data_IF_589725268577
#
_entry.id   IF_589725268577
#
_cell.length_a   1.000
_cell.length_b   1.000
_cell.length_c   1.000
_cell.angle_alpha   90.00
_cell.angle_beta   90.00
_cell.angle_gamma   90.00
#
_symmetry.space_group_name_H-M   'P 1'
#
loop_
_entity.id
_entity.type
_entity.pdbx_description
1 polymer ?
#
# COMPACT_ATOMS: atom_id res chain seq x y z
N UNK A 1 14.10 -35.32 -19.86
CA UNK A 1 13.81 -33.70 -20.15
C UNK A 1 13.16 -32.92 -20.03
N UNK A 2 11.66 -33.98 -21.05
CA UNK A 2 10.71 -33.14 -20.98
C UNK A 2 9.81 -32.49 -20.14
N UNK A 3 9.77 -33.68 -18.81
CA UNK A 3 8.85 -33.07 -17.58
C UNK A 3 9.31 -31.87 -16.86
N UNK A 4 10.55 -31.43 -17.46
CA UNK A 4 10.93 -30.17 -16.50
C UNK A 4 10.55 -28.60 -17.50
N UNK A 5 9.98 -28.81 -18.79
CA UNK A 5 9.97 -28.13 -20.22
C UNK A 5 8.07 -27.50 -19.63
N UNK A 6 7.58 -29.24 -19.43
CA UNK A 6 6.15 -28.93 -19.44
C UNK A 6 5.33 -27.93 -17.63
N UNK A 7 6.27 -27.92 -17.09
CA UNK A 7 6.10 -27.24 -15.23
C UNK A 7 6.30 -25.70 -15.82
N UNK A 8 6.95 -25.68 -16.38
CA UNK A 8 7.87 -24.02 -16.90
C UNK A 8 6.36 -23.47 -17.78
N UNK A 9 5.98 -24.33 -18.82
CA UNK A 9 4.98 -23.57 -19.83
C UNK A 9 3.92 -23.48 -18.61
N UNK A 10 3.69 -24.45 -18.07
CA UNK A 10 2.19 -24.37 -16.96
C UNK A 10 2.37 -23.08 -16.29
N UNK A 11 3.26 -22.69 -15.56
CA UNK A 11 3.83 -21.44 -14.67
C UNK A 11 3.62 -20.12 -15.84
N UNK A 12 3.89 -20.55 -16.80
CA UNK A 12 3.91 -19.10 -17.70
C UNK A 12 2.61 -19.02 -18.04
N UNK A 13 1.82 -19.84 -18.71
CA UNK A 13 0.35 -20.13 -18.47
C UNK A 13 -0.57 -19.28 -17.63
N UNK A 14 -0.17 -19.54 -16.62
CA UNK A 14 -1.33 -19.17 -15.09
C UNK A 14 -0.36 -17.74 -15.07
N UNK A 15 0.61 -17.75 -15.05
CA UNK A 15 0.77 -15.82 -15.11
C UNK A 15 0.40 -14.67 -16.01
N UNK A 16 0.60 -15.29 -17.41
CA UNK A 16 -0.55 -14.64 -18.59
C UNK A 16 -2.22 -14.94 -18.44
N UNK A 17 -2.33 -15.72 -17.71
CA UNK A 17 -4.12 -15.51 -17.38
C UNK A 17 -4.39 -14.63 -16.85
N UNK A 18 -3.42 -14.27 -15.73
CA UNK A 18 -3.58 -13.74 -14.30
C UNK A 18 -3.41 -12.11 -14.68
N UNK A 19 -1.84 -11.72 -16.01
CA UNK A 19 -2.15 -10.60 -16.59
C UNK A 19 -3.23 -9.85 -17.78
N UNK A 20 -3.88 -10.74 -18.08
CA UNK A 20 -4.91 -10.52 -19.51
C UNK A 20 -6.17 -9.99 -18.18
N UNK A 21 -6.50 -9.92 -17.20
CA UNK A 21 -7.16 -9.62 -16.63
C UNK A 21 -7.40 -8.09 -15.62
N UNK A 22 -8.09 -7.47 -16.83
CA UNK A 22 -8.09 -6.02 -16.19
C UNK A 22 -9.34 -5.42 -15.80
N UNK A 23 -9.95 -6.55 -15.13
CA UNK A 23 -10.81 -6.37 -14.11
C UNK A 23 -10.56 -6.11 -12.52
N UNK A 24 -10.36 -5.12 -12.12
CA UNK A 24 -9.79 -4.64 -10.76
C UNK A 24 -10.81 -5.15 -9.56
N UNK A 25 -11.75 -6.10 -9.86
CA UNK A 25 -12.67 -6.29 -9.02
C UNK A 25 -12.59 -8.57 -8.48
N UNK A 26 -11.31 -8.52 -9.39
CA UNK A 26 -11.20 -9.92 -8.96
C UNK A 26 -10.52 -10.43 -7.49
N UNK A 27 -9.94 -9.89 -6.80
CA UNK A 27 -9.60 -10.10 -5.64
C UNK A 27 -10.71 -10.24 -4.34
N UNK A 28 -11.16 -11.34 -3.84
CA UNK A 28 -11.86 -11.37 -3.06
C UNK A 28 -11.21 -11.09 -1.34
N UNK A 29 -11.15 -9.46 -1.36
CA UNK A 29 -10.94 -9.14 0.13
C UNK A 29 -11.59 -8.38 0.55
N UNK A 30 -12.13 -8.43 1.67
CA UNK A 30 -13.07 -7.41 2.32
C UNK A 30 -12.27 -6.91 3.69
N UNK A 31 -13.18 -6.18 4.17
CA UNK A 31 -12.93 -5.52 5.83
C UNK A 31 -13.40 -6.76 6.78
N UNK A 32 -13.93 -7.37 6.33
CA UNK A 32 -14.87 -8.22 7.67
C UNK A 32 -14.02 -9.62 7.43
N UNK A 33 -12.80 -9.34 6.64
CA UNK A 33 -11.96 -11.30 7.25
C UNK A 33 -10.78 -11.11 7.71
N UNK A 34 -10.61 -9.51 8.30
CA UNK A 34 -10.31 -9.20 9.38
C UNK A 34 -10.44 -9.75 11.06
N UNK A 35 -11.89 -10.16 10.68
CA UNK A 35 -12.24 -10.66 12.24
C UNK A 35 -12.79 -9.46 13.08
N UNK A 36 -12.92 -10.51 14.25
CA UNK A 36 -13.59 -9.93 15.39
C UNK A 36 -12.10 -9.59 16.54
N UNK A 37 -11.31 -8.98 16.24
CA UNK A 37 -9.75 -8.61 17.08
C UNK A 37 -10.23 -8.73 18.48
N UNK A 38 -11.34 -7.73 19.19
CA UNK A 38 -11.55 -7.57 20.43
C UNK A 38 -11.53 -9.09 21.18
N UNK A 39 -12.87 -9.80 20.29
CA UNK A 39 -13.18 -11.07 20.43
C UNK A 39 -12.17 -12.32 21.10
N UNK A 40 -11.17 -12.17 19.86
CA UNK A 40 -10.33 -12.91 19.60
C UNK A 40 -9.05 -12.80 20.50
N UNK A 41 -8.70 -11.62 21.00
CA UNK A 41 -7.63 -11.18 21.83
C UNK A 41 -8.24 -10.47 22.99
N UNK A 42 -9.02 -10.56 23.70
CA UNK A 42 -9.55 -10.18 24.74
C UNK A 42 -8.14 -9.37 25.90
N UNK A 43 -7.43 -10.10 25.98
CA UNK A 43 -6.23 -9.71 27.01
C UNK A 43 -5.26 -9.00 26.56
N UNK A 44 -4.50 -9.64 25.19
CA UNK A 44 -3.93 -8.75 24.19
C UNK A 44 -3.98 -7.37 23.45
N UNK A 45 -4.99 -7.11 23.05
CA UNK A 45 -5.77 -6.26 22.95
C UNK A 45 -5.84 -6.00 21.27
N UNK A 46 -5.87 -5.04 20.56
CA UNK A 46 -5.76 -4.82 18.86
C UNK A 46 -4.07 -4.37 18.51
N UNK A 47 -3.00 -3.68 19.36
CA UNK A 47 -2.09 -3.61 19.01
C UNK A 47 -1.22 -4.66 18.75
N UNK A 48 0.07 -4.28 18.02
CA UNK A 48 1.01 -4.84 17.61
C UNK A 48 2.36 -4.14 17.34
N UNK A 49 3.78 -4.76 18.12
CA UNK A 49 4.65 -4.00 17.73
C UNK A 49 5.37 -3.85 16.35
N UNK A 50 5.60 -2.32 16.34
CA UNK A 50 6.29 -2.46 14.13
C UNK A 50 7.25 -3.19 13.91
N UNK A 51 7.93 -3.76 14.87
CA UNK A 51 8.95 -4.82 14.45
C UNK A 51 8.25 -5.78 14.21
N UNK A 52 7.41 -6.64 14.46
CA UNK A 52 6.51 -7.75 14.23
C UNK A 52 5.86 -7.37 12.80
N UNK A 53 4.87 -6.52 12.74
CA UNK A 53 4.42 -6.00 11.04
C UNK A 53 5.57 -6.20 10.35
N UNK A 54 6.98 -5.26 10.67
CA UNK A 54 7.92 -5.66 9.93
C UNK A 54 8.67 -6.60 9.45
N UNK A 55 8.57 -7.30 10.27
CA UNK A 55 9.25 -9.24 9.94
C UNK A 55 8.16 -10.02 9.24
N UNK A 56 6.94 -9.38 9.51
CA UNK A 56 5.77 -10.09 8.07
C UNK A 56 6.36 -9.53 6.68
N UNK A 57 6.02 -8.29 7.01
CA UNK A 57 6.13 -7.35 5.84
C UNK A 57 7.70 -7.62 4.82
N UNK A 58 8.77 -7.87 5.56
CA UNK A 58 10.23 -7.81 4.71
C UNK A 58 10.56 -9.63 4.83
N UNK A 59 9.94 -10.41 5.21
CA UNK A 59 10.08 -11.90 5.12
C UNK A 59 9.24 -11.71 3.79
N UNK A 60 7.97 -11.46 3.74
CA UNK A 60 6.85 -11.85 2.00
C UNK A 60 7.73 -10.62 1.06
N UNK A 61 8.18 -10.08 1.40
CA UNK A 61 9.21 -9.26 0.31
C UNK A 61 10.08 -10.17 -0.06
N UNK A 62 10.92 -10.36 0.97
CA UNK A 62 12.36 -11.19 0.32
C UNK A 62 11.59 -12.72 -0.40
N UNK A 63 10.59 -13.52 0.17
CA UNK A 63 10.15 -14.14 -0.30
C UNK A 63 9.59 -14.26 -1.66
N UNK A 64 8.70 -12.81 -2.34
CA UNK A 64 8.23 -12.50 -3.53
C UNK A 64 8.97 -12.46 -4.65
N UNK A 65 10.56 -11.81 -3.88
CA UNK A 65 11.30 -11.50 -4.68
C UNK A 65 12.21 -12.42 -5.45
N UNK A 66 12.64 -13.35 -4.24
CA UNK A 66 13.38 -14.46 -4.55
C UNK A 66 12.67 -15.15 -5.72
N UNK A 67 11.25 -15.26 -5.64
CA UNK A 67 10.38 -16.21 -6.42
C UNK A 67 9.59 -15.83 -7.40
N UNK A 68 9.88 -14.08 -7.52
CA UNK A 68 9.24 -13.67 -8.67
C UNK A 68 10.07 -12.69 -9.58
N UNK A 69 11.13 -12.52 -8.89
CA UNK A 69 11.91 -11.05 -9.01
C UNK A 69 10.92 -10.10 -8.48
N UNK A 70 12.26 -8.73 -8.61
CA UNK A 70 11.87 -7.46 -7.78
C UNK A 70 10.89 -7.04 -8.45
N UNK A 71 10.76 -6.82 -9.68
CA UNK A 71 9.75 -6.30 -10.29
C UNK A 71 8.19 -6.43 -10.49
N UNK A 72 8.60 -8.17 -9.95
CA UNK A 72 6.94 -9.08 -9.81
C UNK A 72 6.58 -8.34 -8.14
N UNK A 73 7.57 -8.52 -7.57
CA UNK A 73 7.26 -8.38 -5.95
C UNK A 73 6.57 -6.99 -5.94
N UNK A 74 7.44 -6.14 -6.09
CA UNK A 74 7.03 -4.23 -6.49
C UNK A 74 5.49 -4.44 -6.46
N UNK A 75 5.42 -4.74 -7.54
CA UNK A 75 3.67 -5.13 -8.32
C UNK A 75 2.67 -5.65 -7.18
N UNK A 76 3.01 -6.60 -6.64
CA UNK A 76 2.20 -7.50 -5.92
C UNK A 76 2.09 -6.55 -4.50
N UNK A 77 3.38 -5.98 -3.97
CA UNK A 77 2.93 -4.95 -2.89
C UNK A 77 1.86 -3.63 -3.17
N UNK A 78 2.54 -2.61 -4.67
CA UNK A 78 1.32 -1.91 -4.96
C UNK A 78 -0.02 -2.25 -5.09
N UNK A 79 -0.62 -3.68 -5.48
CA UNK A 79 -1.46 -4.34 -5.43
C UNK A 79 -1.78 -4.28 -4.48
N UNK A 80 -1.68 -4.90 -3.26
CA UNK A 80 -2.10 -5.23 -2.05
C UNK A 80 -2.21 -4.04 -1.52
N UNK A 81 -1.57 -3.00 -1.24
CA UNK A 81 -1.35 -2.17 -0.51
C UNK A 81 -2.91 -1.65 -1.12
N UNK A 82 -3.35 -1.35 -2.74
CA UNK A 82 -4.50 -0.34 -2.86
C UNK A 82 -5.66 -1.70 -3.01
N UNK A 83 -6.08 -2.61 -2.30
CA UNK A 83 -6.62 -3.37 -1.94
C UNK A 83 -6.63 -2.89 -0.47
N UNK A 84 -5.82 -2.55 0.48
CA UNK A 84 -6.09 -2.41 1.63
C UNK A 84 -6.81 -0.74 1.79
N UNK A 85 -5.79 0.02 0.71
CA UNK A 85 -6.31 1.62 1.07
C UNK A 85 -7.87 2.24 0.44
N UNK A 86 -8.29 0.88 -0.73
CA UNK A 86 -9.97 1.09 -0.69
C UNK A 86 -10.66 0.67 0.44
N UNK A 87 -10.31 -0.61 1.11
CA UNK A 87 -11.18 -1.25 2.12
C UNK A 87 -11.05 0.04 3.56
N UNK A 88 -9.84 0.35 3.90
CA UNK A 88 -9.25 1.39 4.97
C UNK A 88 -10.37 2.70 4.78
N UNK A 89 -9.98 3.47 3.46
CA UNK A 89 -11.05 4.12 2.86
C UNK A 89 -13.04 4.20 3.16
N UNK A 90 -13.24 2.46 2.80
CA UNK A 90 -14.88 2.60 3.17
C UNK A 90 -15.22 2.51 4.45
N UNK A 91 -13.98 2.04 5.24
CA UNK A 91 -14.74 1.47 6.48
C UNK A 91 -13.96 2.05 7.66
N UNK A 92 -12.89 3.17 7.58
CA UNK A 92 -12.42 4.39 8.58
C UNK A 92 -12.20 5.34 8.40
N UNK A 93 -12.55 5.96 6.83
CA UNK A 93 -12.53 7.66 6.91
C UNK A 93 -13.81 7.66 6.33
N UNK A 94 -14.58 8.97 6.71
CA UNK A 94 -16.07 9.46 6.36
C UNK A 94 -15.60 10.18 5.03
N UNK A 95 -16.42 9.06 3.73
CA UNK A 95 -15.49 9.80 2.72
C UNK A 95 -16.64 10.98 2.23
N UNK A 96 -17.72 11.60 2.87
CA UNK A 96 -18.95 12.34 2.78
C UNK A 96 -18.08 13.75 2.83
N UNK A 97 -17.19 13.62 3.59
CA UNK A 97 -16.55 15.06 3.89
C UNK A 97 -15.91 15.52 2.45
N UNK A 98 -15.70 17.26 2.16
CA UNK A 98 -15.19 17.71 1.45
C UNK A 98 -13.52 17.59 1.87
N UNK A 99 -12.47 17.82 0.84
CA UNK A 99 -11.16 17.49 0.42
C UNK A 99 -10.46 17.58 1.81
N UNK A 100 -10.60 19.02 1.77
CA UNK A 100 -9.65 19.86 3.43
C UNK A 100 -10.10 18.52 4.30
N UNK A 101 -11.71 18.24 4.78
CA UNK A 101 -12.05 18.02 5.75
C UNK A 101 -11.47 16.20 5.61
N UNK A 102 -11.56 16.00 5.12
CA UNK A 102 -11.31 14.10 4.40
C UNK A 102 -10.21 14.01 4.76
N UNK A 103 -9.01 14.83 4.20
CA UNK A 103 -7.43 14.98 4.22
C UNK A 103 -6.73 15.19 5.88
N UNK A 104 -7.63 15.95 6.71
CA UNK A 104 -7.51 16.09 8.08
C UNK A 104 -7.91 14.69 8.85
N UNK A 105 -9.05 14.08 8.14
CA UNK A 105 -9.82 12.47 9.27
C UNK A 105 -8.59 11.92 8.81
N UNK A 106 -7.92 11.55 7.28
CA UNK A 106 -6.84 10.42 7.13
C UNK A 106 -5.62 11.13 8.14
N UNK A 107 -5.23 12.24 8.07
CA UNK A 107 -4.13 12.14 8.49
C UNK A 107 -3.76 12.44 9.97
N UNK A 108 -5.32 12.14 10.31
CA UNK A 108 -5.39 12.11 12.07
C UNK A 108 -5.71 10.51 12.03
N UNK A 109 -6.57 9.67 11.54
CA UNK A 109 -6.10 8.31 11.46
C UNK A 109 -5.16 7.64 11.18
N UNK A 110 -4.28 8.23 10.32
CA UNK A 110 -3.38 7.75 9.97
C UNK A 110 -1.86 7.39 11.48
N UNK A 111 -2.05 8.73 12.12
CA UNK A 111 -1.34 9.15 13.38
C UNK A 111 -1.85 8.24 14.51
N UNK A 112 -3.73 8.32 14.61
CA UNK A 112 -4.03 7.24 15.95
C UNK A 112 -3.79 6.09 15.60
N UNK A 113 -3.83 5.53 14.21
CA UNK A 113 -3.16 3.96 14.08
C UNK A 113 -1.30 3.62 14.27
N UNK A 114 -1.03 4.43 14.24
CA UNK A 114 0.44 4.73 14.43
C UNK A 114 1.45 4.05 12.89
N UNK A 115 0.01 4.68 11.76
CA UNK A 115 0.82 4.06 10.53
C UNK A 115 1.93 5.46 10.23
N UNK A 116 1.79 6.57 9.90
CA UNK A 116 2.57 7.66 10.01
C UNK A 116 1.65 9.36 10.25
N UNK A 117 3.07 9.56 9.95
CA UNK A 117 2.31 11.26 9.79
C UNK A 117 2.28 12.55 8.36
N UNK A 118 0.87 11.77 7.94
CA UNK A 118 0.75 12.42 6.82
C UNK A 118 0.57 14.27 6.36
N UNK A 119 1.54 14.47 5.81
CA UNK A 119 1.19 16.06 5.08
C UNK A 119 0.72 16.25 3.80
N UNK A 120 0.51 17.31 3.14
CA UNK A 120 -0.07 17.77 2.18
C UNK A 120 1.09 18.94 1.61
N UNK A 121 2.16 18.89 0.79
CA UNK A 121 3.30 20.19 0.23
C UNK A 121 2.62 20.60 -0.35
N UNK A 122 2.05 19.75 -1.49
CA UNK A 122 1.55 20.85 -2.67
C UNK A 122 -0.29 19.87 -3.21
N UNK A 123 -1.24 20.80 -3.42
CA UNK A 123 -2.30 20.07 -4.09
C UNK A 123 -3.00 20.78 -4.95
N UNK A 124 -3.03 20.33 -6.56
CA UNK A 124 -3.97 20.87 -7.42
C UNK A 124 -5.28 20.56 -7.72
N UNK A 125 -6.06 21.41 -7.40
CA UNK A 125 -7.61 20.35 -7.28
C UNK A 125 -7.87 20.75 -8.72
N UNK A 126 -7.77 21.65 -9.35
CA UNK A 126 -7.98 21.46 -10.96
C UNK A 126 -7.55 20.07 -11.47
N UNK A 127 -6.20 19.93 -11.20
CA UNK A 127 -5.51 18.87 -12.28
C UNK A 127 -5.52 17.64 -11.07
N UNK A 128 -6.13 17.43 -10.16
CA UNK A 128 -5.93 16.45 -9.06
C UNK A 128 -4.79 15.64 -9.30
N UNK A 129 -3.81 16.53 -8.92
CA UNK A 129 -2.14 16.51 -8.69
C UNK A 129 -1.87 16.65 -7.01
N UNK A 130 -1.52 15.94 -6.69
CA UNK A 130 -0.81 16.10 -5.15
C UNK A 130 0.42 16.02 -5.02
N UNK A 131 1.49 16.77 -4.11
CA UNK A 131 2.36 15.99 -3.52
C UNK A 131 1.71 15.72 -1.66
N UNK A 132 2.40 14.36 -1.65
CA UNK A 132 2.26 13.92 0.22
C UNK A 132 3.92 13.76 0.95
N UNK A 133 3.93 14.23 2.04
CA UNK A 133 4.82 13.83 2.67
C UNK A 133 4.69 12.79 4.10
N UNK A 134 5.09 11.66 4.08
CA UNK A 134 4.81 10.82 5.33
C UNK A 134 5.90 10.73 6.40
N UNK A 135 5.87 10.94 7.63
CA UNK A 135 7.20 10.90 8.40
C UNK A 135 7.06 9.75 9.00
N UNK A 136 7.96 9.48 9.96
CA UNK A 136 7.67 8.11 11.15
C UNK A 136 6.54 7.02 10.35
N UNK A 137 7.31 7.25 9.25
CA UNK A 137 6.84 5.94 8.37
C UNK A 137 6.53 4.57 8.87
N UNK A 138 5.61 3.67 9.11
CA UNK A 138 5.68 2.39 9.54
C UNK A 138 6.30 0.95 8.82
N UNK A 139 6.46 1.69 7.51
CA UNK A 139 6.96 0.68 6.71
C UNK A 139 8.79 0.73 6.67
N UNK A 140 8.96 2.26 6.90
CA UNK A 140 10.40 2.32 5.91
C UNK A 140 11.56 3.19 7.02
N UNK A 141 10.69 3.80 7.96
CA UNK A 141 11.44 4.86 9.05
C UNK A 141 12.49 4.11 9.53
N UNK A 142 13.68 4.15 9.84
CA UNK A 142 14.80 3.58 11.03
C UNK A 142 15.81 2.43 9.80
N UNK A 143 14.77 2.42 8.90
CA UNK A 143 15.66 1.67 7.89
C UNK A 143 17.29 1.71 7.07
N UNK A 144 18.25 0.73 7.11
CA UNK A 144 19.59 0.82 6.59
C UNK A 144 19.28 1.44 5.36
N UNK A 145 19.96 2.67 5.25
CA UNK A 145 19.87 3.29 3.61
C UNK A 145 20.62 2.19 2.56
N UNK A 146 19.97 2.03 1.59
CA UNK A 146 20.07 0.99 0.59
C UNK A 146 20.32 1.87 -1.04
N UNK A 147 19.65 2.99 -0.66
CA UNK A 147 19.41 4.10 -2.21
C UNK A 147 18.18 3.16 -2.94
N UNK A 148 17.26 2.92 -2.40
CA UNK A 148 16.11 2.32 -3.23
C UNK A 148 15.25 2.86 -2.53
N UNK A 149 14.12 3.03 -3.32
CA UNK A 149 12.79 3.68 -2.53
C UNK A 149 12.33 1.97 -2.40
N UNK A 150 11.75 2.17 -0.82
CA UNK A 150 11.15 0.45 -0.57
C UNK A 150 9.04 0.81 -0.05
N UNK A 151 8.59 1.50 -0.28
CA UNK A 151 7.05 1.60 0.20
C UNK A 151 6.43 1.81 -1.00
N UNK A 152 7.00 0.81 -1.64
CA UNK A 152 5.49 0.03 -2.65
C UNK A 152 4.32 -0.06 -2.37
N UNK A 153 4.23 -0.87 -0.68
CA UNK A 153 2.36 -1.12 -0.21
C UNK A 153 2.15 0.40 -0.01
N UNK A 154 3.00 0.91 0.11
CA UNK A 154 2.15 2.73 0.65
C UNK A 154 2.06 3.03 -0.74
N UNK A 155 2.82 3.25 -1.62
CA UNK A 155 2.20 3.89 -3.64
C UNK A 155 0.86 3.00 -3.73
N UNK A 156 0.19 2.04 -3.43
CA UNK A 156 -0.75 1.71 -3.18
C UNK A 156 -2.27 1.56 -2.26
N UNK A 157 -1.65 1.94 -1.38
CA UNK A 157 -2.67 2.33 -0.14
C UNK A 157 -3.04 3.67 -0.47
N UNK A 158 -2.10 4.36 -0.92
CA UNK A 158 -2.50 5.94 -1.10
C UNK A 158 -3.66 6.19 -2.54
N UNK A 159 -2.96 5.53 -3.84
CA UNK A 159 -3.82 5.06 -4.64
C UNK A 159 -5.17 4.53 -4.48
N UNK A 160 -5.37 3.88 -3.75
CA UNK A 160 -6.83 2.83 -2.99
C UNK A 160 -7.27 3.98 -2.53
N UNK A 161 -6.91 5.03 -1.48
CA UNK A 161 -7.51 5.78 -0.56
C UNK A 161 -8.05 7.00 -1.59
N UNK A 162 -7.12 7.62 -2.25
CA UNK A 162 -8.07 8.40 -3.70
C UNK A 162 -8.81 8.21 -4.85
N UNK A 163 -8.46 6.65 -5.01
CA UNK A 163 -9.33 6.30 -5.74
C UNK A 163 -10.88 6.40 -5.22
N UNK A 164 -10.76 5.55 -4.07
CA UNK A 164 -11.78 5.40 -3.56
C UNK A 164 -13.20 6.30 -3.01
N UNK A 165 -12.15 7.46 -2.66
CA UNK A 165 -12.35 8.89 -2.05
C UNK A 165 -12.84 9.96 -3.08
N UNK A 166 -12.43 9.92 -4.48
CA UNK A 166 -12.80 10.76 -5.37
C UNK A 166 -13.50 9.43 -6.66
N UNK A 167 -13.59 8.68 -6.43
CA UNK A 167 -14.37 7.85 -8.11
C UNK A 167 -13.18 8.03 -9.25
N UNK A 168 -12.29 8.51 -9.15
CA UNK A 168 -10.93 8.80 -10.37
C UNK A 168 -10.06 7.77 -10.07
N UNK A 169 -9.20 7.16 -11.58
CA UNK A 169 -7.75 6.32 -11.23
C UNK A 169 -7.18 7.57 -11.27
N UNK A 170 -6.12 7.14 -10.45
CA UNK A 170 -4.71 7.42 -10.05
C UNK A 170 -3.52 7.00 -10.53
N UNK A 171 -2.61 7.44 -10.37
CA UNK A 171 -1.26 6.62 -10.34
C UNK A 171 -0.50 7.46 -8.77
N UNK A 172 0.19 6.77 -8.25
CA UNK A 172 1.13 7.06 -6.90
C UNK A 172 2.61 6.52 -7.02
N UNK A 173 3.49 7.65 -6.76
CA UNK A 173 5.01 7.48 -7.01
C UNK A 173 5.85 7.72 -5.79
N UNK A 174 6.28 7.19 -5.27
CA UNK A 174 7.77 7.51 -4.12
C UNK A 174 8.68 7.93 -5.12
N UNK A 175 8.79 9.41 -4.42
CA UNK A 175 10.16 10.15 -5.27
C UNK A 175 11.12 10.11 -4.14
N UNK A 176 11.24 10.07 -2.94
CA UNK A 176 12.20 10.47 -1.46
C UNK A 176 11.88 9.11 -0.76
N UNK A 177 12.44 8.80 0.00
CA UNK A 177 12.32 7.29 1.11
C UNK A 177 13.25 7.56 2.20
N UNK A 178 13.10 6.61 3.13
CA UNK A 178 14.14 7.00 4.56
C UNK A 178 15.48 6.09 4.00
N UNK A 179 14.74 5.00 3.31
CA UNK A 179 15.73 4.15 2.69
C UNK A 179 16.95 4.66 1.42
N UNK A 180 16.61 6.03 0.74
CA UNK A 180 17.47 6.63 0.08
C UNK A 180 18.15 7.62 0.61
N UNK A 181 18.02 7.73 2.25
CA UNK A 181 18.65 8.94 2.92
C UNK A 181 17.79 10.12 3.27
N UNK A 182 16.60 10.38 2.91
CA UNK A 182 15.49 11.27 3.13
C UNK A 182 14.84 10.94 4.47
N UNK A 183 14.36 11.80 5.21
CA UNK A 183 14.14 11.68 6.49
C UNK A 183 12.28 11.57 6.49
N UNK A 184 12.33 11.33 5.45
CA UNK A 184 10.63 11.33 4.84
C UNK A 184 10.33 10.89 3.69
N UNK A 185 9.11 10.15 3.51
CA UNK A 185 9.06 9.70 2.28
C UNK A 185 8.05 10.52 1.19
N UNK A 186 7.96 10.62 0.34
CA UNK A 186 7.55 11.65 -0.17
C UNK A 186 6.90 10.85 -1.53
N UNK A 187 5.66 11.28 -1.67
CA UNK A 187 5.04 10.57 -2.81
C UNK A 187 4.09 11.69 -4.21
N UNK A 188 4.27 11.23 -5.38
CA UNK A 188 3.18 12.25 -6.50
C UNK A 188 2.23 11.48 -6.52
N UNK A 189 1.16 11.98 -6.13
CA UNK A 189 -0.24 11.49 -6.75
C UNK A 189 -1.16 12.03 -7.72
N UNK A 190 -1.28 11.62 -9.19
CA UNK A 190 -1.69 12.27 -10.08
C UNK A 190 -2.96 11.75 -10.85
N UNK A 191 -4.13 12.32 -11.30
CA UNK A 191 -4.77 11.49 -11.66
C UNK A 191 -4.78 11.11 -13.11
N UNK A 192 -5.15 9.65 -13.65
CA UNK A 192 -4.97 9.35 -15.20
C UNK A 192 -6.44 9.93 -15.76
#
# INVERSE_FOLDING_TARGET
>A
MARFLSSKMQHINILSSIMNNQNQNDYNFNWSQLGNIELGRPHLGDATQVAIYRLMQYTMRAVLEKEYGAHQQRHLFVLAGKLAGNEFCKNVLDTSLGFNQFMADLQKKLIDLKIGILKIEEANMERLAFIVTVSEDLDCSGLPITGETVCDYDEGFIEGIFETYTGKKFQVKEIDCWSTGDRTCRFTITAC
#
